data_IF_960602213357
#
_entry.id   IF_960602213357
#
_cell.length_a   1.000
_cell.length_b   1.000
_cell.length_c   1.000
_cell.angle_alpha   90.00
_cell.angle_beta   90.00
_cell.angle_gamma   90.00
#
_symmetry.space_group_name_H-M   'P 1'
#
loop_
_entity.id
_entity.type
_entity.pdbx_description
1 polymer ?
#
# COMPACT_ATOMS: atom_id res chain seq x y z
N UNK A 1 6.48 0.66 8.73
CA UNK A 1 7.75 -0.53 8.50
C UNK A 1 8.01 -0.57 6.87
N UNK A 2 6.98 -1.40 6.51
CA UNK A 2 6.70 -1.53 5.26
C UNK A 2 6.28 -0.67 4.07
N UNK A 3 5.71 0.38 4.56
CA UNK A 3 5.91 2.06 4.06
C UNK A 3 7.19 2.48 3.23
N UNK A 4 7.96 2.80 4.58
CA UNK A 4 9.16 3.22 4.44
C UNK A 4 10.41 2.46 3.95
N UNK A 5 10.07 1.55 2.59
CA UNK A 5 11.22 0.61 2.36
C UNK A 5 12.09 2.07 1.34
N UNK A 6 13.24 1.95 1.27
CA UNK A 6 14.32 2.70 0.92
C UNK A 6 13.96 2.34 -0.69
N UNK A 7 13.30 1.60 -1.26
CA UNK A 7 13.54 1.58 -2.55
C UNK A 7 12.26 2.24 -2.96
N UNK A 8 11.79 3.13 -2.06
CA UNK A 8 10.56 3.78 -2.46
C UNK A 8 10.80 5.23 -2.63
N UNK A 9 11.94 5.77 -3.16
CA UNK A 9 12.44 7.48 -2.92
C UNK A 9 11.68 8.20 -2.32
N UNK A 10 11.32 7.53 -0.83
CA UNK A 10 10.60 8.80 -0.13
C UNK A 10 11.72 10.07 0.42
N UNK A 11 11.32 11.18 0.19
CA UNK A 11 11.70 12.53 0.47
C UNK A 11 11.60 12.85 2.11
N UNK A 12 10.31 12.31 2.67
CA UNK A 12 9.98 12.81 3.84
C UNK A 12 10.39 12.04 4.86
N UNK A 13 11.24 12.14 6.29
CA UNK A 13 11.34 11.36 7.48
C UNK A 13 10.10 10.45 7.64
N UNK A 14 10.32 9.60 8.49
CA UNK A 14 9.57 8.86 9.13
C UNK A 14 9.38 9.74 9.93
N UNK A 15 7.81 9.49 10.56
CA UNK A 15 7.33 10.05 11.88
C UNK A 15 6.72 8.90 12.86
N UNK A 16 7.24 7.98 13.12
CA UNK A 16 6.61 6.78 13.31
C UNK A 16 6.48 7.32 14.83
N UNK A 17 7.13 7.24 15.86
CA UNK A 17 6.85 8.04 17.29
C UNK A 17 5.28 8.27 17.09
N UNK A 18 5.48 9.93 16.48
CA UNK A 18 4.48 10.65 16.60
C UNK A 18 2.96 9.95 16.10
N UNK A 19 3.14 8.79 15.32
CA UNK A 19 1.88 8.14 14.55
C UNK A 19 1.40 7.07 15.99
N UNK A 20 2.54 6.30 16.49
CA UNK A 20 2.51 5.67 17.65
C UNK A 20 1.37 6.65 19.09
N UNK A 21 1.99 7.51 19.05
CA UNK A 21 1.09 8.42 19.78
C UNK A 21 -0.32 8.71 19.88
N UNK A 22 -0.29 9.13 18.10
CA UNK A 22 -1.54 10.02 17.66
C UNK A 22 -2.60 8.47 17.51
N UNK A 23 -2.36 7.40 17.62
CA UNK A 23 -3.09 6.13 17.38
C UNK A 23 -3.66 5.96 18.41
N UNK A 24 -2.90 6.03 19.64
CA UNK A 24 -3.25 5.99 21.31
C UNK A 24 -4.22 6.61 21.60
N UNK A 25 -4.11 8.37 21.15
CA UNK A 25 -4.71 8.85 21.80
C UNK A 25 -6.41 8.74 20.99
N UNK A 26 -6.19 8.18 19.73
CA UNK A 26 -7.50 8.56 18.30
C UNK A 26 -8.23 7.12 19.50
N UNK A 27 -7.80 5.70 19.87
CA UNK A 27 -8.03 4.56 20.44
C UNK A 27 -8.80 4.87 21.99
N UNK A 28 -8.23 5.88 22.64
CA UNK A 28 -8.43 6.19 23.60
C UNK A 28 -9.85 6.74 23.55
N UNK A 29 -10.08 8.18 22.49
CA UNK A 29 -10.80 8.73 22.26
C UNK A 29 -12.24 7.74 21.77
N UNK A 30 -12.17 7.02 20.61
CA UNK A 30 -13.10 6.02 20.04
C UNK A 30 -13.64 5.13 21.61
N UNK A 31 -12.77 4.43 22.57
CA UNK A 31 -13.03 3.74 24.11
C UNK A 31 -13.97 4.35 24.69
N UNK A 32 -14.05 6.08 24.80
CA UNK A 32 -15.01 6.87 25.49
C UNK A 32 -16.48 6.65 24.85
N UNK A 33 -16.17 7.13 23.69
CA UNK A 33 -17.31 6.90 22.50
C UNK A 33 -18.07 6.01 22.37
N UNK A 34 -17.81 4.49 23.06
CA UNK A 34 -17.97 3.46 22.43
C UNK A 34 -18.02 2.97 20.91
N UNK A 35 -16.66 3.31 19.88
CA UNK A 35 -16.59 3.36 18.80
C UNK A 35 -15.39 1.99 18.65
N UNK A 36 -15.35 1.19 17.42
CA UNK A 36 -14.91 0.24 16.94
C UNK A 36 -12.98 0.73 16.92
N UNK A 37 -12.17 0.27 17.90
CA UNK A 37 -10.80 0.81 17.57
C UNK A 37 -10.48 0.93 16.06
N UNK A 38 -9.31 1.62 15.82
CA UNK A 38 -9.25 2.03 14.45
C UNK A 38 -7.55 1.46 14.50
N UNK A 39 -7.36 0.65 13.42
CA UNK A 39 -5.68 -0.20 13.13
C UNK A 39 -5.06 0.45 12.16
N UNK A 40 -3.81 0.91 11.65
CA UNK A 40 -3.09 1.04 10.70
C UNK A 40 -3.76 -0.05 9.61
N UNK A 41 -4.17 0.36 8.39
CA UNK A 41 -4.86 -0.68 7.47
C UNK A 41 -3.07 -0.78 5.95
N UNK A 42 -2.25 -1.51 6.61
CA UNK A 42 -1.37 -2.05 5.62
C UNK A 42 -1.38 -1.81 4.33
N UNK A 43 -2.45 -3.19 3.61
CA UNK A 43 -3.02 -3.12 2.55
C UNK A 43 -3.35 -2.03 1.80
N UNK A 44 -4.48 -1.06 2.59
CA UNK A 44 -4.49 0.25 1.67
C UNK A 44 -3.55 1.06 1.50
N UNK A 45 -2.58 1.56 2.60
CA UNK A 45 -1.70 2.57 2.47
C UNK A 45 -0.58 2.32 1.48
N UNK A 46 -0.74 0.50 1.45
CA UNK A 46 0.55 0.34 0.37
C UNK A 46 -0.04 0.66 -0.74
N UNK A 47 -1.53 0.50 -0.90
CA UNK A 47 -2.12 0.75 -2.58
C UNK A 47 -2.19 1.78 -2.74
N UNK A 48 -2.29 2.68 -1.78
CA UNK A 48 -2.37 4.30 -1.87
C UNK A 48 -1.34 4.88 -2.03
N UNK A 49 0.19 3.83 -1.25
CA UNK A 49 1.41 4.92 -2.36
C UNK A 49 1.74 4.52 -3.09
N UNK A 50 1.62 3.25 -3.80
CA UNK A 50 1.47 2.76 -5.15
C UNK A 50 0.44 3.68 -6.52
N UNK A 51 -0.55 4.09 -5.95
CA UNK A 51 -0.92 4.67 -7.07
C UNK A 51 -0.52 6.22 -7.42
N UNK A 52 0.67 6.37 -5.96
CA UNK A 52 1.26 8.08 -6.09
C UNK A 52 2.81 7.46 -6.14
N UNK A 53 2.96 6.32 -6.76
CA UNK A 53 4.44 6.13 -7.17
C UNK A 53 4.46 6.51 -9.23
N UNK A 54 5.57 7.29 -9.00
CA UNK A 54 5.86 7.79 -10.73
C UNK A 54 7.49 6.35 -10.98
N UNK A 55 6.69 6.08 -12.37
CA UNK A 55 7.77 5.08 -12.61
C UNK A 55 9.19 5.90 -13.36
N UNK A 56 10.34 5.00 -13.18
CA UNK A 56 11.57 5.83 -14.13
C UNK A 56 11.05 5.66 -15.18
N UNK A 57 11.66 6.53 -16.52
CA UNK A 57 11.95 6.20 -17.78
C UNK A 57 12.82 5.15 -18.05
N UNK A 58 12.62 4.37 -18.10
CA UNK A 58 13.33 2.96 -18.42
C UNK A 58 13.20 2.29 -20.02
N UNK A 59 14.17 1.91 -20.50
CA UNK A 59 13.94 1.65 -21.81
C UNK A 59 13.46 0.22 -21.79
N UNK A 60 13.13 -0.27 -23.15
CA UNK A 60 12.00 -1.66 -23.30
C UNK A 60 13.12 -2.49 -22.67
N UNK A 61 12.40 -3.23 -21.87
CA UNK A 61 12.68 -4.63 -21.14
C UNK A 61 13.53 -4.51 -20.18
N UNK A 62 13.91 -3.42 -19.53
CA UNK A 62 13.74 -3.39 -17.79
C UNK A 62 12.97 -3.00 -17.17
N UNK A 63 13.73 -3.69 -15.22
CA UNK A 63 12.64 -3.20 -14.67
C UNK A 63 11.94 -2.04 -14.23
N UNK A 64 10.88 -2.17 -14.05
CA UNK A 64 10.15 -0.75 -13.79
C UNK A 64 10.25 -0.36 -11.88
N UNK A 65 11.39 0.42 -12.05
CA UNK A 65 11.82 1.09 -10.60
C UNK A 65 11.35 2.11 -10.36
N UNK A 66 10.45 2.61 -9.46
CA UNK A 66 9.98 3.54 -8.72
C UNK A 66 11.08 4.66 -8.89
N UNK A 67 10.87 5.78 -9.72
CA UNK A 67 11.66 7.26 -9.21
C UNK A 67 11.51 7.87 -7.92
N UNK A 68 10.24 8.24 -7.69
CA UNK A 68 9.75 8.58 -6.34
C UNK A 68 8.78 8.65 -6.24
N UNK A 69 7.92 9.12 -4.75
CA UNK A 69 6.17 8.93 -4.44
C UNK A 69 5.79 10.72 -4.25
N UNK A 70 5.10 10.84 -4.55
CA UNK A 70 4.23 11.97 -4.46
C UNK A 70 3.74 11.84 -3.27
N UNK A 71 4.43 12.65 -1.85
CA UNK A 71 4.13 12.43 -0.65
C UNK A 71 3.07 13.73 -0.52
N UNK A 72 1.36 13.22 -0.44
CA UNK A 72 0.45 14.65 -0.15
C UNK A 72 -0.50 14.07 1.05
N UNK A 73 -1.18 15.36 1.77
CA UNK A 73 -1.76 15.32 2.81
C UNK A 73 -3.35 14.92 2.35
N UNK A 74 -4.15 16.15 1.45
CA UNK A 74 -4.94 16.03 0.86
C UNK A 74 -5.92 14.72 0.66
N UNK A 75 -5.27 13.67 -0.30
CA UNK A 75 -6.27 12.72 -0.46
C UNK A 75 -6.01 12.23 1.08
N UNK A 76 -5.68 11.61 1.94
CA UNK A 76 -5.93 10.64 3.18
C UNK A 76 -7.24 11.92 3.64
N UNK A 77 -7.27 13.42 3.79
CA UNK A 77 -8.44 13.95 4.67
C UNK A 77 -9.95 13.73 3.36
N UNK A 78 -9.81 13.78 1.92
CA UNK A 78 -10.78 13.35 1.00
C UNK A 78 -11.59 12.41 0.96
N UNK A 79 -10.50 11.04 1.37
CA UNK A 79 -11.16 9.68 1.48
C UNK A 79 -11.60 9.78 2.78
N UNK A 80 -11.46 10.09 3.72
CA UNK A 80 -12.14 10.49 5.28
C UNK A 80 -13.03 11.06 4.77
N UNK A 81 -12.99 12.57 4.64
CA UNK A 81 -14.49 12.88 4.21
C UNK A 81 -15.68 12.32 3.38
N UNK A 82 -15.10 11.70 2.19
CA UNK A 82 -16.02 11.23 1.67
C UNK A 82 -16.44 9.51 2.26
N UNK A 83 -15.76 9.51 2.95
CA UNK A 83 -15.97 7.87 3.75
C UNK A 83 -17.53 8.47 4.39
N UNK A 84 -17.33 9.49 5.02
CA UNK A 84 -17.96 10.06 5.82
C UNK A 84 -19.57 10.48 5.86
N UNK A 85 -19.49 11.10 4.50
CA UNK A 85 -20.63 11.76 3.21
C UNK A 85 -21.11 10.72 3.17
N UNK A 86 -20.69 9.39 2.84
CA UNK A 86 -21.35 7.89 2.00
C UNK A 86 -21.74 7.23 3.69
N UNK A 87 -21.26 7.31 4.48
CA UNK A 87 -22.03 6.90 6.18
C UNK A 87 -23.30 7.24 6.18
N UNK A 88 -23.65 8.95 5.51
CA UNK A 88 -24.56 9.67 5.77
C UNK A 88 -25.71 9.14 4.72
N UNK A 89 -25.29 9.20 3.38
CA UNK A 89 -25.92 8.78 2.35
C UNK A 89 -26.70 7.22 1.96
N UNK A 90 -26.29 6.60 2.57
CA UNK A 90 -26.09 4.92 2.97
C UNK A 90 -27.32 4.21 1.87
N UNK A 91 -28.71 5.00 1.56
CA UNK A 91 -29.59 4.59 0.97
C UNK A 91 -29.36 4.74 -0.54
N UNK A 92 -28.73 5.93 -0.95
CA UNK A 92 -28.43 5.34 -2.59
C UNK A 92 -27.18 5.25 -3.07
N UNK A 93 -26.28 4.51 -2.29
CA UNK A 93 -25.19 3.75 -2.77
C UNK A 93 -25.58 1.90 -2.90
N UNK A 94 -25.96 1.58 -3.90
CA UNK A 94 -26.56 0.40 -4.35
C UNK A 94 -25.69 -0.10 -5.14
N UNK A 95 -23.92 -0.55 -4.40
CA UNK A 95 -23.06 -1.24 -5.04
C UNK A 95 -23.10 -2.89 -5.28
N UNK A 96 -22.90 -3.42 -6.02
CA UNK A 96 -22.99 -5.22 -6.00
C UNK A 96 -21.91 -5.61 -6.03
N UNK A 97 -21.91 -6.50 -4.51
CA UNK A 97 -20.91 -6.95 -3.84
C UNK A 97 -20.14 -7.28 -4.56
N UNK A 98 -20.37 -8.35 -5.74
CA UNK A 98 -19.25 -8.88 -6.37
C UNK A 98 -17.87 -7.97 -7.08
N UNK A 99 -18.44 -6.60 -7.35
CA UNK A 99 -17.68 -5.42 -7.81
C UNK A 99 -16.74 -5.34 -6.68
N UNK A 100 -16.82 -4.82 -5.87
CA UNK A 100 -16.34 -4.99 -4.33
C UNK A 100 -15.08 -6.48 -4.05
N UNK A 101 -15.65 -7.25 -4.29
CA UNK A 101 -14.62 -8.39 -4.69
C UNK A 101 -13.70 -8.20 -5.47
N UNK A 102 -13.86 -7.92 -6.45
CA UNK A 102 -12.89 -7.90 -7.82
C UNK A 102 -12.08 -6.79 -7.24
N UNK A 103 -12.31 -5.68 -6.57
CA UNK A 103 -11.55 -4.72 -6.28
C UNK A 103 -10.66 -4.88 -5.21
N UNK A 104 -11.28 -5.65 -4.28
CA UNK A 104 -10.28 -6.11 -3.06
C UNK A 104 -9.47 -7.33 -3.62
N UNK A 105 -9.65 -8.23 -4.65
CA UNK A 105 -8.77 -8.82 -5.69
C UNK A 105 -7.59 -8.58 -6.20
N UNK A 106 -8.11 -7.53 -6.82
CA UNK A 106 -6.75 -6.72 -7.07
C UNK A 106 -6.07 -6.12 -6.17
N UNK A 107 -6.25 -5.49 -5.06
CA UNK A 107 -5.61 -4.84 -4.13
C UNK A 107 -4.83 -5.99 -3.43
N UNK A 108 -5.37 -7.39 -3.34
CA UNK A 108 -4.51 -8.38 -2.97
C UNK A 108 -3.68 -8.87 -3.44
N UNK A 109 -3.33 -8.76 -4.97
CA UNK A 109 -2.24 -9.56 -6.15
C UNK A 109 -1.39 -8.34 -6.43
N UNK A 110 -1.84 -6.63 -6.14
CA UNK A 110 -0.97 -5.99 -6.51
C UNK A 110 -0.04 -5.76 -5.62
N UNK A 111 -0.58 -5.88 -3.78
CA UNK A 111 0.19 -6.00 -2.59
C UNK A 111 1.54 -7.05 -2.66
N UNK A 112 1.27 -7.99 -3.51
CA UNK A 112 2.25 -9.19 -3.40
C UNK A 112 3.21 -8.71 -4.53
N UNK A 113 3.31 -7.80 -5.47
CA UNK A 113 4.35 -7.27 -6.15
C UNK A 113 5.49 -6.32 -5.24
N UNK A 114 6.48 -6.53 -5.25
CA UNK A 114 7.81 -6.38 -4.66
C UNK A 114 7.66 -7.09 -3.16
N UNK A 115 7.48 -7.94 -2.72
CA UNK A 115 7.66 -8.64 -1.46
C UNK A 115 8.74 -9.86 -1.95
N UNK A 116 9.86 -9.69 -1.32
CA UNK A 116 10.94 -10.90 -1.76
C UNK A 116 10.75 -12.12 -1.69
N UNK A 117 9.93 -12.48 -0.30
CA UNK A 117 9.48 -14.06 -0.36
C UNK A 117 8.89 -14.31 -1.53
N UNK A 118 8.02 -13.97 -2.13
CA UNK A 118 7.08 -13.77 -3.16
C UNK A 118 7.87 -14.28 -4.53
N UNK A 119 8.54 -13.35 -4.92
CA UNK A 119 9.69 -13.15 -5.57
C UNK A 119 10.80 -14.55 -5.57
N UNK A 120 11.22 -15.13 -4.14
CA UNK A 120 11.99 -15.96 -4.54
C UNK A 120 11.19 -17.65 -4.10
N UNK A 121 9.88 -17.44 -4.16
CA UNK A 121 8.36 -18.37 -4.30
C UNK A 121 8.82 -19.04 -6.15
N UNK A 122 8.50 -17.73 -6.76
CA UNK A 122 8.23 -17.75 -7.97
C UNK A 122 9.56 -17.99 -8.84
N UNK A 123 10.87 -17.95 -8.19
CA UNK A 123 12.18 -18.49 -8.21
C UNK A 123 12.09 -19.81 -8.06
N UNK A 124 11.39 -21.04 -8.04
CA UNK A 124 11.19 -21.99 -7.57
C UNK A 124 11.14 -22.73 -8.96
N UNK A 125 10.02 -22.11 -8.93
CA UNK A 125 9.61 -22.42 -10.60
C UNK A 125 10.14 -22.48 -11.69
N UNK A 126 11.01 -21.12 -11.50
CA UNK A 126 11.54 -20.85 -13.14
C UNK A 126 13.18 -21.21 -13.30
N UNK A 127 13.32 -21.93 -14.47
CA UNK A 127 14.80 -22.32 -14.58
C UNK A 127 15.86 -21.63 -14.62
N UNK A 128 16.90 -21.63 -14.07
CA UNK A 128 18.01 -21.03 -14.01
C UNK A 128 18.62 -20.07 -14.96
N UNK A 129 18.48 -20.30 -16.07
CA UNK A 129 18.22 -19.53 -17.20
C UNK A 129 18.10 -18.07 -17.46
N UNK A 130 16.58 -17.87 -16.60
CA UNK A 130 15.78 -16.71 -16.50
C UNK A 130 16.04 -15.87 -15.36
N UNK A 131 16.85 -16.35 -14.42
CA UNK A 131 17.18 -15.70 -13.08
C UNK A 131 17.52 -14.32 -13.15
N UNK A 132 16.73 -13.78 -12.91
CA UNK A 132 17.08 -11.90 -13.08
C UNK A 132 18.93 -11.84 -11.46
N UNK A 133 19.08 -10.45 -12.41
CA UNK A 133 19.97 -9.81 -11.52
C UNK A 133 19.75 -9.39 -10.27
N UNK A 134 19.80 -9.93 -9.47
CA UNK A 134 19.70 -9.51 -7.90
C UNK A 134 20.75 -10.36 -6.89
N UNK A 135 20.70 -9.65 -5.93
CA UNK A 135 21.96 -9.91 -4.95
C UNK A 135 21.77 -11.57 -4.90
N UNK A 136 20.79 -12.55 -4.81
CA UNK A 136 20.48 -13.66 -3.87
C UNK A 136 20.63 -14.77 -5.20
N UNK A 137 20.85 -13.66 -5.77
CA UNK A 137 20.83 -14.96 -7.63
C UNK A 137 22.12 -15.03 -8.39
N UNK A 138 22.98 -13.64 -7.50
CA UNK A 138 24.86 -13.82 -8.26
C UNK A 138 25.18 -14.96 -7.92
N UNK A 139 25.26 -15.59 -6.70
CA UNK A 139 26.09 -17.02 -6.49
C UNK A 139 25.92 -17.81 -7.16
N UNK A 140 24.39 -18.32 -8.04
CA UNK A 140 24.09 -19.76 -8.52
C UNK A 140 24.46 -19.46 -9.93
#
# INVERSE_FOLDING_TARGET
LLLSRKDRGLVKGSGLHWDLLLMGICTLLCSIFGLPWMCAAAVQSLAHCGSLSVPKKTAPGERPEVDYVIEQRVTTIGVSLLMGLFAFGGSYLRLPLASLFGVFLYLGVMNFSGVQLVQRIILFFIPEKYFPDTPYTESV
#
